data_IF_924598008117
#
_entry.id   IF_924598008117
#
_cell.length_a   1.000
_cell.length_b   1.000
_cell.length_c   1.000
_cell.angle_alpha   90.00
_cell.angle_beta   90.00
_cell.angle_gamma   90.00
#
_symmetry.space_group_name_H-M   'P 1'
#
loop_
_entity.id
_entity.type
_entity.pdbx_description
1 polymer ?
#
# COMPACT_ATOMS: atom_id res chain seq x y z
N UNK A 1 17.90 8.27 22.79
CA UNK A 1 16.61 8.70 22.18
C UNK A 1 17.15 8.05 21.08
N UNK A 2 17.56 8.59 20.00
CA UNK A 2 18.13 8.12 18.54
C UNK A 2 17.69 6.63 17.85
N UNK A 3 18.60 5.51 18.66
CA UNK A 3 18.54 4.25 18.73
C UNK A 3 17.40 3.87 19.11
N UNK A 4 16.58 4.31 20.33
CA UNK A 4 15.30 3.61 20.30
C UNK A 4 13.70 4.00 18.99
N UNK A 5 14.09 5.49 18.39
CA UNK A 5 13.40 5.75 17.80
C UNK A 5 13.83 5.35 16.24
N UNK A 6 15.12 4.78 15.99
CA UNK A 6 15.45 3.98 14.93
C UNK A 6 15.13 2.87 14.68
N UNK A 7 15.22 1.99 15.86
CA UNK A 7 14.39 0.49 15.76
C UNK A 7 12.89 0.35 15.56
N UNK A 8 12.24 1.73 16.03
CA UNK A 8 10.91 1.88 16.21
C UNK A 8 10.28 2.14 14.63
N UNK A 9 10.63 2.79 13.83
CA UNK A 9 10.73 3.02 12.35
C UNK A 9 11.36 1.93 11.40
N UNK A 10 12.29 0.76 12.24
CA UNK A 10 13.01 -0.11 11.52
C UNK A 10 11.35 -1.09 11.61
N UNK A 11 11.08 -1.30 12.94
CA UNK A 11 9.77 -2.16 13.26
C UNK A 11 8.62 -2.07 12.17
N UNK A 12 8.54 -0.40 12.42
CA UNK A 12 7.38 -0.04 11.49
C UNK A 12 7.31 -0.22 10.55
N UNK A 13 8.16 0.18 9.33
CA UNK A 13 8.75 -0.33 7.71
C UNK A 13 8.30 -1.73 8.21
N UNK A 14 8.60 -2.47 8.66
CA UNK A 14 8.84 -4.18 8.43
C UNK A 14 7.35 -4.73 8.53
N UNK A 15 6.45 -3.95 9.33
CA UNK A 15 5.35 -4.10 9.22
C UNK A 15 4.60 -3.52 8.80
N UNK A 16 4.58 -2.71 7.93
CA UNK A 16 3.95 -1.98 6.67
C UNK A 16 4.24 -2.92 5.31
N UNK A 17 5.82 -3.27 5.38
CA UNK A 17 6.11 -4.62 4.18
C UNK A 17 5.50 -5.27 4.21
N UNK A 18 5.39 -6.22 5.48
CA UNK A 18 4.94 -7.44 5.29
C UNK A 18 3.40 -7.45 5.60
N UNK A 19 2.67 -6.18 6.40
CA UNK A 19 1.51 -6.34 5.37
C UNK A 19 0.76 -6.21 4.00
N UNK A 20 1.54 -5.75 3.43
CA UNK A 20 1.31 -5.34 2.15
C UNK A 20 1.99 -6.81 0.98
N UNK A 21 3.02 -6.97 1.63
CA UNK A 21 3.51 -8.76 1.28
C UNK A 21 2.24 -9.93 1.55
N UNK A 22 1.26 -9.87 2.59
CA UNK A 22 0.59 -10.41 2.42
C UNK A 22 -0.57 -10.37 1.40
N UNK A 23 -0.79 -8.91 1.44
CA UNK A 23 -2.19 -8.19 0.71
C UNK A 23 -1.85 -9.03 -1.13
N UNK A 24 -0.59 -8.50 -1.23
CA UNK A 24 -0.25 -9.13 -2.70
C UNK A 24 -0.07 -10.89 -2.48
N UNK A 25 0.22 -11.27 -1.66
CA UNK A 25 0.04 -12.79 -1.86
C UNK A 25 -1.19 -13.23 -1.67
N UNK A 26 -2.18 -12.66 -0.85
CA UNK A 26 -4.07 -12.87 -1.08
C UNK A 26 -3.97 -13.08 -2.54
N UNK A 27 -3.89 -11.29 -3.05
CA UNK A 27 -4.63 -11.27 -4.25
C UNK A 27 -3.84 -12.28 -5.42
N UNK A 28 -2.80 -12.49 -5.16
CA UNK A 28 -2.63 -13.37 -6.08
C UNK A 28 -2.96 -14.67 -6.06
N UNK A 29 -2.52 -15.23 -4.67
CA UNK A 29 -3.46 -16.74 -5.03
C UNK A 29 -4.65 -16.92 -5.11
N UNK A 30 -5.36 -15.78 -4.82
CA UNK A 30 -6.44 -15.95 -5.18
C UNK A 30 -7.35 -15.80 -6.25
N UNK A 31 -6.20 -15.38 -7.02
CA UNK A 31 -6.39 -15.49 -9.18
C UNK A 31 -5.96 -16.67 -9.34
N UNK A 32 -5.03 -17.64 -8.60
CA UNK A 32 -4.70 -18.86 -9.07
C UNK A 32 -5.52 -19.38 -9.17
N UNK A 33 -6.63 -19.32 -7.99
CA UNK A 33 -7.61 -20.46 -7.64
C UNK A 33 -8.53 -19.94 -8.87
N UNK A 34 -8.87 -18.76 -8.98
CA UNK A 34 -9.88 -18.68 -10.14
C UNK A 34 -9.55 -18.75 -11.43
N UNK A 35 -8.25 -18.88 -11.89
CA UNK A 35 -7.84 -19.50 -13.11
C UNK A 35 -7.61 -21.10 -13.40
N UNK A 36 -7.49 -21.48 -12.34
CA UNK A 36 -6.59 -23.26 -12.61
C UNK A 36 -7.49 -24.04 -13.69
N UNK A 37 -7.27 -24.92 -14.81
CA UNK A 37 -8.05 -25.97 -14.95
C UNK A 37 -8.96 -26.98 -13.99
N UNK A 38 -9.40 -27.64 -14.21
CA UNK A 38 -10.48 -28.64 -13.68
C UNK A 38 -9.26 -30.42 -13.79
N UNK A 39 -8.03 -29.90 -13.18
CA UNK A 39 -7.24 -31.37 -12.84
C UNK A 39 -7.01 -31.92 -11.44
N UNK A 40 -6.60 -32.54 -11.24
CA UNK A 40 -7.01 -33.44 -9.67
C UNK A 40 -5.64 -33.04 -9.09
N UNK A 41 -4.29 -33.02 -9.44
CA UNK A 41 -3.62 -32.37 -8.95
C UNK A 41 -3.58 -30.92 -8.47
N UNK A 42 -4.58 -30.45 -8.79
CA UNK A 42 -4.98 -28.70 -8.84
C UNK A 42 -5.54 -28.68 -7.41
N UNK A 43 -6.04 -29.97 -7.05
CA UNK A 43 -6.82 -30.14 -5.48
C UNK A 43 -6.43 -29.73 -4.67
N UNK A 44 -5.17 -30.54 -4.47
CA UNK A 44 -4.24 -30.88 -2.42
C UNK A 44 -4.10 -28.88 -3.24
N UNK A 45 -3.29 -28.52 -4.24
CA UNK A 45 -2.10 -27.34 -3.78
C UNK A 45 -3.51 -25.98 -4.00
N UNK A 46 -4.39 -25.85 -4.35
CA UNK A 46 -5.94 -25.53 -4.59
C UNK A 46 -6.30 -25.51 -3.23
N UNK A 47 -6.58 -26.53 -2.68
CA UNK A 47 -7.17 -26.79 -0.93
C UNK A 47 -5.88 -26.31 0.07
N UNK A 48 -4.25 -25.88 0.16
CA UNK A 48 -3.81 -26.08 0.44
C UNK A 48 -3.49 -23.95 0.24
N UNK A 49 -3.76 -24.10 -0.91
CA UNK A 49 -3.90 -22.13 -1.02
C UNK A 49 -4.75 -21.61 -0.29
N UNK A 50 -5.92 -22.53 -0.82
CA UNK A 50 -7.21 -21.81 0.38
C UNK A 50 -7.42 -21.54 1.83
N UNK A 51 -6.64 -22.79 2.77
CA UNK A 51 -6.20 -22.80 3.39
C UNK A 51 -5.05 -21.74 4.18
N UNK A 52 -4.18 -21.41 3.26
CA UNK A 52 -3.37 -20.50 3.47
C UNK A 52 -4.26 -19.28 3.47
N UNK A 53 -4.93 -18.96 2.42
CA UNK A 53 -5.72 -17.54 2.35
C UNK A 53 -6.51 -17.41 3.68
N UNK A 54 -7.74 -18.48 3.69
CA UNK A 54 -8.24 -18.10 4.86
C UNK A 54 -7.57 -17.96 6.42
N UNK A 55 -6.10 -18.69 6.26
CA UNK A 55 -5.55 -18.11 7.45
C UNK A 55 -4.81 -16.34 7.43
N UNK A 56 -4.09 -16.41 5.86
CA UNK A 56 -3.97 -14.96 6.12
C UNK A 56 -4.37 -13.73 5.67
N UNK A 57 -5.76 -14.21 5.62
CA UNK A 57 -6.33 -12.96 4.65
C UNK A 57 -7.25 -12.11 5.86
N UNK A 58 -7.74 -12.54 6.90
CA UNK A 58 -7.72 -12.23 8.38
C UNK A 58 -7.20 -11.28 8.82
N UNK A 59 -5.79 -11.65 8.88
CA UNK A 59 -4.34 -11.57 9.63
C UNK A 59 -3.83 -9.74 8.98
N UNK A 60 -3.91 -10.13 7.53
CA UNK A 60 -3.57 -8.55 6.95
C UNK A 60 -4.70 -7.80 7.25
N UNK A 61 -5.97 -8.06 7.41
CA UNK A 61 -7.22 -7.21 7.54
C UNK A 61 -6.74 -6.64 8.94
N UNK A 62 -6.28 -7.44 9.73
CA UNK A 62 -6.21 -7.16 11.55
C UNK A 62 -4.96 -6.13 11.65
N UNK A 63 -3.88 -6.65 10.59
CA UNK A 63 -2.48 -5.58 10.36
C UNK A 63 -3.06 -4.31 10.13
N UNK A 64 -3.81 -4.20 9.07
CA UNK A 64 -4.35 -2.78 8.49
C UNK A 64 -4.46 -2.21 9.00
N UNK A 65 -5.72 -2.43 10.01
CA UNK A 65 -6.45 -1.80 10.69
C UNK A 65 -5.66 -1.53 11.55
N UNK A 66 -4.72 -1.56 12.11
CA UNK A 66 -3.89 -1.13 13.26
C UNK A 66 -2.69 0.18 12.78
N UNK A 67 -2.05 0.00 10.91
CA UNK A 67 -1.48 0.89 10.46
C UNK A 67 -2.16 1.93 9.92
N UNK A 68 -1.83 3.08 10.61
CA UNK A 68 -2.17 4.37 10.10
C UNK A 68 -1.22 4.99 9.01
N UNK A 69 -1.76 5.55 8.06
CA UNK A 69 -1.23 6.09 6.67
C UNK A 69 0.17 7.58 7.31
N UNK A 70 -0.41 7.92 8.45
CA UNK A 70 -0.35 8.93 8.83
C UNK A 70 1.33 8.67 10.21
N UNK A 71 1.23 7.55 10.13
CA UNK A 71 2.43 7.12 11.56
C UNK A 71 3.73 7.95 11.03
N UNK A 72 4.61 7.44 10.33
CA UNK A 72 5.53 8.44 10.32
C UNK A 72 6.15 9.43 10.05
N UNK A 73 4.90 9.98 9.43
CA UNK A 73 5.16 11.66 9.36
C UNK A 73 4.60 11.96 11.14
N UNK A 74 3.85 11.59 11.64
CA UNK A 74 3.50 11.63 13.08
C UNK A 74 5.39 10.99 14.00
N UNK A 75 5.57 9.88 13.45
CA UNK A 75 7.07 9.31 14.44
C UNK A 75 8.00 10.50 14.01
N UNK A 76 8.00 11.31 12.40
CA UNK A 76 9.00 12.02 12.47
C UNK A 76 8.95 13.29 12.42
N UNK A 77 8.05 14.06 13.29
CA UNK A 77 7.30 14.93 13.81
C UNK A 77 7.24 15.05 15.44
N UNK A 78 6.79 13.96 16.28
CA UNK A 78 7.08 13.97 17.43
C UNK A 78 8.05 13.17 18.31
N UNK A 79 8.89 12.56 17.14
CA UNK A 79 10.21 11.70 18.11
C UNK A 79 9.41 10.53 18.94
N UNK A 80 7.83 9.88 18.53
CA UNK A 80 7.65 8.92 19.50
C UNK A 80 7.38 8.17 19.01
N UNK A 81 7.07 6.50 19.59
CA UNK A 81 7.03 5.15 19.01
C UNK A 81 6.01 4.97 17.78
N UNK A 82 6.35 3.97 17.19
CA UNK A 82 5.33 3.37 16.04
C UNK A 82 3.78 3.37 16.55
N UNK A 83 3.74 2.16 17.69
CA UNK A 83 2.36 2.44 18.28
C UNK A 83 1.69 3.70 18.56
N UNK A 84 2.20 4.27 19.44
CA UNK A 84 2.04 5.66 19.93
C UNK A 84 1.44 6.51 19.07
N UNK A 85 2.38 6.48 17.84
CA UNK A 85 2.75 7.30 16.57
C UNK A 85 1.58 7.43 15.80
N UNK A 86 0.66 6.23 15.46
CA UNK A 86 -0.07 5.19 14.91
C UNK A 86 -1.62 5.87 15.44
N UNK A 87 -1.35 5.36 16.28
CA UNK A 87 -3.22 5.87 17.02
C UNK A 87 -3.24 7.73 16.90
N UNK A 88 -2.23 8.09 17.82
CA UNK A 88 -2.12 9.74 17.87
C UNK A 88 -2.32 10.24 16.37
N UNK A 89 -1.89 9.95 15.61
CA UNK A 89 -2.26 10.07 13.93
C UNK A 89 -3.22 10.38 13.46
N UNK A 90 -3.69 8.64 13.71
CA UNK A 90 -5.24 8.73 13.25
C UNK A 90 -6.40 9.17 13.96
N UNK A 91 -6.17 9.59 15.59
CA UNK A 91 -6.84 10.34 16.38
C UNK A 91 -6.73 11.87 15.78
N UNK A 92 -5.24 12.20 15.52
CA UNK A 92 -5.65 14.02 14.81
C UNK A 92 -6.15 13.70 13.50
N UNK A 93 -6.21 12.80 12.62
CA UNK A 93 -6.59 13.18 11.23
C UNK A 93 -8.02 12.87 11.23
N UNK A 94 -8.80 11.83 12.71
CA UNK A 94 -10.33 12.12 12.64
C UNK A 94 -10.70 12.92 13.38
N UNK A 95 -10.01 13.93 14.35
CA UNK A 95 -10.38 14.64 14.65
C UNK A 95 -10.69 16.29 14.05
N UNK A 96 -9.91 16.34 13.20
CA UNK A 96 -9.72 17.31 12.15
C UNK A 96 -10.58 17.36 11.20
N UNK A 97 -11.19 15.88 10.90
CA UNK A 97 -11.99 15.96 9.54
C UNK A 97 -11.06 15.35 8.50
N UNK A 98 -10.22 15.11 8.17
CA UNK A 98 -9.50 14.80 7.46
C UNK A 98 -9.33 13.16 7.23
N UNK A 99 -9.74 12.29 7.65
CA UNK A 99 -9.78 11.25 7.38
C UNK A 99 -10.44 10.90 5.87
N UNK A 100 -11.46 11.89 5.50
CA UNK A 100 -12.18 11.54 3.94
C UNK A 100 -10.38 12.16 2.70
N UNK A 101 -9.60 12.56 3.49
CA UNK A 101 -8.10 12.55 2.03
C UNK A 101 -7.67 11.74 1.47
N UNK A 102 -8.28 9.88 2.21
CA UNK A 102 -7.84 8.70 2.04
C UNK A 102 -8.97 8.32 1.13
N UNK A 103 -10.30 8.55 0.44
CA UNK A 103 -10.62 8.75 -0.47
C UNK A 103 -9.95 9.26 -1.14
N UNK A 104 -9.21 10.44 -1.59
CA UNK A 104 -9.28 11.41 -2.66
C UNK A 104 -8.39 10.25 -3.64
N UNK A 105 -8.95 10.99 -4.63
CA UNK A 105 -8.09 10.30 -5.99
C UNK A 105 -6.54 10.02 -6.02
N UNK A 106 -6.11 11.38 -5.65
CA UNK A 106 -4.30 11.30 -5.41
C UNK A 106 -4.23 10.03 -4.33
N UNK A 107 -4.83 9.68 -3.54
CA UNK A 107 -3.98 9.24 -2.47
C UNK A 107 -4.38 7.49 -2.38
N UNK A 108 -5.58 6.95 -3.51
CA UNK A 108 -5.93 6.10 -4.09
C UNK A 108 -5.05 6.00 -5.61
N UNK A 109 -4.49 6.37 -6.65
CA UNK A 109 -3.91 6.88 -7.20
C UNK A 109 -2.13 6.26 -7.03
N UNK A 110 -1.99 6.47 -6.39
CA UNK A 110 -0.56 6.37 -5.11
C UNK A 110 -0.48 5.22 -4.45
N UNK A 111 -1.45 4.86 -3.52
CA UNK A 111 -1.35 3.21 -3.57
C UNK A 111 -2.23 1.69 -4.55
N UNK A 112 -2.60 2.49 -5.50
CA UNK A 112 -2.65 1.90 -6.92
C UNK A 112 -1.91 1.75 -8.01
N UNK A 113 -0.86 2.60 -8.45
CA UNK A 113 -0.09 2.94 -9.14
C UNK A 113 1.16 1.63 -9.33
N UNK A 114 1.78 0.98 -7.83
CA UNK A 114 2.58 0.35 -7.76
C UNK A 114 1.57 -1.52 -8.26
N UNK A 115 0.47 -1.76 -7.99
CA UNK A 115 -0.51 -2.77 -8.67
C UNK A 115 -0.81 -2.70 -9.91
N UNK A 116 -0.60 -1.33 -10.42
CA UNK A 116 -0.75 -1.12 -12.44
C UNK A 116 0.73 -1.74 -12.79
N UNK A 117 1.75 -0.92 -12.14
CA UNK A 117 3.04 -1.17 -12.82
C UNK A 117 3.61 -2.58 -12.36
N UNK A 118 3.05 -3.36 -10.82
CA UNK A 118 2.93 -4.87 -11.43
C UNK A 118 2.27 -5.58 -12.36
N UNK A 119 1.16 -5.21 -12.68
CA UNK A 119 0.28 -5.84 -13.96
C UNK A 119 1.08 -5.96 -15.29
N UNK A 120 1.63 -4.50 -15.46
CA UNK A 120 2.08 -4.01 -16.68
C UNK A 120 2.90 -5.03 -16.95
N UNK A 121 4.11 -5.04 -15.82
CA UNK A 121 5.33 -6.02 -15.98
C UNK A 121 5.07 -7.27 -15.79
N UNK A 122 3.92 -7.93 -15.22
CA UNK A 122 3.88 -9.21 -15.87
C UNK A 122 3.30 -9.01 -17.47
N UNK A 123 2.32 -8.70 -17.79
CA UNK A 123 1.72 -8.44 -19.21
C UNK A 123 3.36 -8.71 -20.06
N UNK A 124 4.19 -7.83 -19.59
CA UNK A 124 4.99 -7.24 -20.62
C UNK A 124 6.21 -8.76 -20.26
N UNK A 125 6.30 -9.36 -19.54
CA UNK A 125 6.89 -10.42 -19.13
C UNK A 125 6.09 -11.96 -19.62
N UNK A 126 4.92 -12.21 -19.88
CA UNK A 126 4.01 -12.59 -20.54
C UNK A 126 4.25 -12.61 -22.00
N UNK A 127 4.39 -11.57 -22.63
CA UNK A 127 4.04 -11.23 -23.99
C UNK A 127 5.48 -11.72 -24.23
N UNK A 128 6.62 -11.15 -24.00
CA UNK A 128 8.09 -11.80 -24.13
C UNK A 128 8.31 -13.08 -23.81
N UNK A 129 7.92 -14.08 -22.97
CA UNK A 129 8.00 -15.53 -22.90
C UNK A 129 7.47 -16.15 -24.06
N UNK A 130 6.02 -15.44 -24.49
CA UNK A 130 5.14 -16.62 -25.38
C UNK A 130 5.48 -15.86 -26.72
N UNK A 131 6.41 -14.74 -27.12
CA UNK A 131 6.54 -14.47 -28.50
C UNK A 131 8.20 -14.46 -28.74
N UNK A 132 8.74 -14.02 -27.95
CA UNK A 132 10.40 -14.77 -28.26
C UNK A 132 10.72 -16.34 -28.09
N UNK A 133 10.76 -17.04 -29.17
CA UNK A 133 11.34 -18.39 -29.37
C UNK A 133 12.74 -18.26 -28.12
N UNK A 134 11.81 -19.07 -26.94
CA UNK A 134 13.31 -19.35 -25.87
C UNK A 134 12.96 -20.85 -25.64
N UNK A 135 13.78 -21.28 -24.67
CA UNK A 135 14.22 -22.57 -24.12
C UNK A 135 12.30 -22.93 -23.56
N UNK A 136 11.70 -21.79 -23.33
CA UNK A 136 10.30 -22.35 -22.24
C UNK A 136 9.54 -22.66 -23.34
N UNK A 137 9.45 -22.17 -24.52
CA UNK A 137 8.71 -22.33 -25.57
C UNK A 137 9.39 -23.76 -26.66
N UNK A 138 10.32 -24.25 -26.23
CA UNK A 138 10.95 -25.26 -26.60
C UNK A 138 10.85 -26.73 -26.05
N UNK A 139 10.78 -26.49 -24.30
CA UNK A 139 10.48 -27.30 -23.78
C UNK A 139 9.16 -27.36 -22.91
N UNK A 140 7.94 -26.53 -23.65
CA UNK A 140 6.93 -26.31 -23.00
C UNK A 140 6.62 -26.12 -21.40
N UNK A 141 7.16 -25.85 -20.89
CA UNK A 141 6.95 -25.70 -18.98
C UNK A 141 6.46 -24.58 -19.14
N UNK A 142 5.17 -24.58 -18.88
CA UNK A 142 4.22 -23.92 -18.48
C UNK A 142 4.21 -23.12 -17.07
N UNK A 143 4.92 -24.56 -16.26
CA UNK A 143 5.86 -23.61 -14.92
C UNK A 143 5.95 -22.68 -14.78
N UNK A 144 7.49 -22.75 -15.71
CA UNK A 144 8.20 -22.00 -15.36
C UNK A 144 8.11 -20.52 -15.49
N UNK A 145 7.43 -20.71 -16.83
CA UNK A 145 6.49 -18.91 -17.51
C UNK A 145 5.47 -18.59 -16.41
N UNK A 146 4.72 -19.05 -15.56
CA UNK A 146 3.97 -19.15 -14.39
C UNK A 146 4.61 -18.30 -13.50
N UNK A 147 5.42 -19.20 -12.90
CA UNK A 147 6.98 -18.54 -11.96
C UNK A 147 7.14 -17.40 -12.63
N UNK A 148 7.73 -16.93 -13.78
CA UNK A 148 8.44 -15.63 -14.11
C UNK A 148 7.13 -14.52 -14.10
N UNK A 149 6.52 -14.87 -14.39
CA UNK A 149 5.45 -13.72 -14.57
C UNK A 149 4.35 -12.77 -13.07
N UNK A 150 4.73 -14.47 -12.57
CA UNK A 150 4.39 -14.20 -10.57
C UNK A 150 5.42 -13.30 -10.46
N UNK A 151 7.03 -13.71 -10.45
CA UNK A 151 7.42 -12.82 -10.56
C UNK A 151 8.25 -11.49 -10.73
N UNK A 152 7.73 -11.35 -11.88
CA UNK A 152 7.87 -9.80 -12.56
C UNK A 152 6.67 -9.03 -11.95
N UNK A 153 4.94 -10.10 -11.71
CA UNK A 153 4.58 -8.91 -11.07
C UNK A 153 5.11 -8.49 -9.48
N UNK A 154 5.57 -9.10 -8.86
CA UNK A 154 6.05 -9.01 -7.64
C UNK A 154 7.31 -7.82 -7.92
N UNK A 155 8.29 -8.49 -8.86
CA UNK A 155 9.27 -7.16 -8.94
C UNK A 155 9.05 -5.86 -9.44
N UNK A 156 8.02 -5.75 -10.12
CA UNK A 156 7.75 -4.10 -10.77
C UNK A 156 6.86 -3.95 -9.22
N UNK A 157 5.54 -4.55 -8.66
CA UNK A 157 5.08 -4.21 -7.78
C UNK A 157 6.00 -3.42 -6.33
N UNK A 158 7.08 -4.09 -6.10
CA UNK A 158 7.56 -3.85 -4.91
C UNK A 158 9.06 -2.69 -5.52
N UNK A 159 9.29 -2.24 -6.40
CA UNK A 159 9.93 -1.23 -6.97
C UNK A 159 9.29 -0.58 -6.95
N UNK A 160 7.57 -0.09 -7.87
CA UNK A 160 7.62 0.61 -7.99
C UNK A 160 6.46 1.27 -6.25
N UNK A 161 6.28 0.79 -5.22
CA UNK A 161 6.22 0.87 -3.84
C UNK A 161 7.62 1.75 -3.03
N UNK A 162 9.11 1.19 -3.66
CA UNK A 162 9.84 1.87 -2.74
C UNK A 162 9.78 2.97 -3.68
N UNK A 163 9.91 3.26 -5.07
CA UNK A 163 9.80 4.68 -6.14
C UNK A 163 8.65 5.68 -4.97
N UNK A 164 7.30 5.02 -5.01
CA UNK A 164 6.41 6.35 -4.81
C UNK A 164 6.32 6.08 -3.07
N UNK A 165 7.18 5.76 -1.96
CA UNK A 165 7.12 6.29 -1.11
C UNK A 165 7.15 7.42 -0.22
N UNK A 166 8.60 8.24 -0.86
CA UNK A 166 8.52 9.37 -0.61
C UNK A 166 7.50 10.58 -0.65
N UNK A 167 6.64 10.09 -2.26
CA UNK A 167 5.42 11.20 -2.44
C UNK A 167 4.68 11.09 -1.66
N UNK A 168 3.94 9.53 -1.23
CA UNK A 168 3.08 9.24 0.06
C UNK A 168 3.48 9.85 1.35
N UNK A 169 5.28 9.92 1.65
CA UNK A 169 5.41 10.36 3.09
C UNK A 169 4.98 11.71 3.07
N UNK A 170 5.28 12.62 1.95
CA UNK A 170 5.60 14.13 1.57
C UNK A 170 4.15 14.27 1.73
N UNK A 171 3.28 13.55 1.30
CA UNK A 171 1.29 13.93 0.94
C UNK A 171 1.08 13.68 2.71
N UNK A 172 1.20 12.58 3.36
CA UNK A 172 0.26 12.40 4.44
C UNK A 172 1.30 13.47 5.71
N UNK A 173 2.97 13.62 4.74
CA UNK A 173 2.90 15.14 6.06
C UNK A 173 2.60 16.17 5.89
N UNK A 174 2.41 16.77 4.92
CA UNK A 174 1.52 17.60 4.44
C UNK A 174 0.27 17.73 4.86
N UNK A 175 -0.64 16.94 4.67
CA UNK A 175 -1.64 16.37 5.65
C UNK A 175 -1.83 16.75 6.98
N UNK A 176 -0.74 15.59 7.78
CA UNK A 176 -0.65 15.94 9.00
C UNK A 176 -0.34 17.09 9.54
N UNK A 177 0.27 18.24 9.02
CA UNK A 177 0.68 19.59 9.34
C UNK A 177 -0.14 20.61 8.91
N UNK A 178 -1.07 19.99 8.17
CA UNK A 178 -2.76 20.75 7.75
C UNK A 178 -3.34 20.37 9.12
N UNK A 179 -3.36 19.22 9.76
CA UNK A 179 -4.21 18.80 10.48
C UNK A 179 -3.89 20.11 12.14
N UNK A 180 -2.69 19.55 12.57
CA UNK A 180 -2.36 20.14 13.54
C UNK A 180 -2.08 21.66 14.12
N UNK A 181 -1.84 22.54 12.77
CA UNK A 181 -1.55 23.97 12.25
C UNK A 181 -2.53 24.40 11.39
N UNK A 182 -3.50 24.76 11.61
CA UNK A 182 -4.46 24.63 10.23
C UNK A 182 -4.69 26.39 9.87
N UNK A 183 -4.29 27.12 10.66
CA UNK A 183 -4.11 28.66 10.87
C UNK A 183 -2.93 29.11 9.83
N UNK A 184 -1.44 28.47 10.68
CA UNK A 184 -0.58 28.43 9.42
C UNK A 184 -0.14 28.22 7.89
N UNK A 185 -0.94 27.39 8.12
CA UNK A 185 -1.01 26.80 6.79
C UNK A 185 -2.08 27.46 5.83
N UNK A 186 -3.35 27.75 6.72
CA UNK A 186 -4.00 29.33 5.84
C UNK A 186 -3.14 30.35 5.36
N UNK A 187 -2.20 30.68 6.10
CA UNK A 187 -1.69 31.54 6.30
C UNK A 187 -0.36 31.43 4.96
N UNK A 188 0.26 30.51 4.89
CA UNK A 188 1.46 30.25 3.95
C UNK A 188 0.92 30.08 2.79
N UNK A 189 -0.40 28.55 2.86
CA UNK A 189 -0.77 28.04 1.31
C UNK A 189 -2.29 28.34 1.19
N UNK A 190 -2.88 29.70 1.43
CA UNK A 190 -3.90 30.02 1.28
C UNK A 190 -4.79 29.76 0.06
N UNK A 191 -3.71 29.56 -1.31
CA UNK A 191 -4.42 29.33 -2.03
C UNK A 191 -4.81 27.35 -2.25
N UNK A 192 -4.19 26.60 -1.64
CA UNK A 192 -4.56 25.51 -1.14
C UNK A 192 -5.46 25.30 -0.54
N UNK A 193 -5.60 25.93 0.35
CA UNK A 193 -6.57 25.77 1.62
C UNK A 193 -8.08 26.32 0.52
N UNK A 194 -8.18 27.70 0.00
CA UNK A 194 -9.24 28.11 -0.80
C UNK A 194 -9.92 26.75 -1.49
N UNK A 195 -8.65 25.83 -2.52
CA UNK A 195 -9.22 24.70 -3.48
C UNK A 195 -9.57 24.03 -2.12
N UNK A 196 -9.33 23.56 -1.25
CA UNK A 196 -9.71 22.31 -0.17
C UNK A 196 -11.13 22.79 0.13
N UNK A 197 -11.34 23.67 0.51
CA UNK A 197 -12.63 24.16 0.69
C UNK A 197 -13.62 24.45 -0.12
N UNK A 198 -13.73 24.52 -1.28
CA UNK A 198 -14.14 23.92 -2.16
C UNK A 198 -14.17 22.88 -2.85
N UNK A 199 -13.74 22.19 -2.70
CA UNK A 199 -13.81 20.34 -3.06
C UNK A 199 -14.57 19.44 -1.76
N UNK A 200 -13.81 20.20 -0.60
CA UNK A 200 -14.92 19.52 0.76
C UNK A 200 -14.91 20.27 1.56
N UNK A 201 -16.28 21.29 1.50
CA UNK A 201 -16.76 22.80 2.77
C UNK A 201 -16.54 21.91 4.33
N UNK A 202 -16.63 20.75 4.10
CA UNK A 202 -16.54 20.21 5.88
C UNK A 202 -15.43 20.01 6.37
N UNK A 203 -14.68 19.36 5.78
CA UNK A 203 -12.85 19.50 6.05
C UNK A 203 -12.62 21.16 6.43
N UNK A 204 -12.80 22.09 5.55
CA UNK A 204 -12.88 23.69 6.29
C UNK A 204 -13.46 23.64 7.41
N UNK A 205 -14.23 23.41 7.99
CA UNK A 205 -15.13 23.77 9.04
C UNK A 205 -14.45 23.11 10.33
N UNK A 206 -13.96 22.02 9.88
CA UNK A 206 -13.65 21.05 11.10
C UNK A 206 -12.23 21.37 11.03
N UNK A 207 -11.53 22.27 10.66
CA UNK A 207 -10.15 23.04 10.72
C UNK A 207 -10.07 24.43 11.16
N UNK A 208 -11.15 24.79 10.81
CA UNK A 208 -11.94 26.17 11.17
C UNK A 208 -12.22 26.17 13.18
N UNK A 209 -12.33 25.30 13.44
CA UNK A 209 -12.81 24.80 15.23
C UNK A 209 -11.69 24.53 16.13
#
# INVERSE_FOLDING_TARGET
MLRSTYNSVCYGAGLVSYTVFLKDLVIGLGQNISLGPTSPFLSITGALLLTVLTFIGPFHGALDRTNSPWTFSMMALDSTKYWHASKAGAALMSAAGLNILKETGLFQMIEYFPVLIGVVSAVSTFLLVTLIPGPIVEYNDILVAEVLVAFAYFGGSQISRAAFAPFNGAMCTIFVMMAREPAIFQEHYGVVWTRLEEFNPSVAEALLK
#
